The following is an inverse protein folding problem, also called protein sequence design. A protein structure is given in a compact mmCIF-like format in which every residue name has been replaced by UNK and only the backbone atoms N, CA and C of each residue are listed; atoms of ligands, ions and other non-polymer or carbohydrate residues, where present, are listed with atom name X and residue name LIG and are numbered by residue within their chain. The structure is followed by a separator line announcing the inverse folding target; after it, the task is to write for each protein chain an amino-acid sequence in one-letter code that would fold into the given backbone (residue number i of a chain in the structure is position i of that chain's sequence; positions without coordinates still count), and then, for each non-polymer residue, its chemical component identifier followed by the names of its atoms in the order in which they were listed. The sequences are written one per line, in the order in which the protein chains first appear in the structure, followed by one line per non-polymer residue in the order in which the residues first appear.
data_IF_073942004434
#
_entry.id   IF_073942004434
#
_cell.length_a   1.000
_cell.length_b   1.000
_cell.length_c   1.000
_cell.angle_alpha   90.00
_cell.angle_beta   90.00
_cell.angle_gamma   90.00
#
_symmetry.space_group_name_H-M   'P 1'
#
loop_
_entity.id
_entity.type
_entity.pdbx_description
1 polymer ?
#
# COMPACT_ATOMS: atom_id res chain seq x y z
N UNK A 1 1.33 10.85 28.29
CA UNK A 1 1.35 9.75 26.54
C UNK A 1 2.78 10.08 26.23
N UNK A 2 2.90 8.66 26.05
CA UNK A 2 4.13 8.37 25.67
C UNK A 2 4.59 8.82 24.15
N UNK A 3 5.80 9.41 24.01
CA UNK A 3 6.20 10.11 22.30
C UNK A 3 7.12 8.37 22.12
N UNK A 4 6.75 8.22 20.57
CA UNK A 4 6.99 6.64 20.39
C UNK A 4 8.52 7.51 19.21
N UNK A 5 9.62 7.16 19.02
CA UNK A 5 11.14 7.46 18.12
C UNK A 5 11.13 6.60 17.24
N UNK A 6 10.91 6.72 15.88
CA UNK A 6 10.91 6.08 14.88
C UNK A 6 12.64 6.04 14.68
N UNK A 7 13.30 4.84 14.79
CA UNK A 7 14.81 5.53 14.10
C UNK A 7 14.75 4.75 12.79
N UNK A 8 15.14 6.15 11.79
CA UNK A 8 15.74 5.78 11.12
C UNK A 8 17.44 5.84 10.97
N UNK A 9 17.48 4.85 9.92
CA UNK A 9 18.92 4.35 9.87
C UNK A 9 20.04 5.41 10.17
N UNK A 10 21.01 4.68 11.32
CA UNK A 10 22.36 5.17 12.02
C UNK A 10 22.20 6.32 12.55
N UNK A 11 21.44 7.94 12.17
CA UNK A 11 21.52 8.82 13.20
C UNK A 11 20.45 9.69 13.12
N UNK A 12 19.22 9.41 12.27
CA UNK A 12 17.92 10.07 12.06
C UNK A 12 16.62 9.45 13.05
N UNK A 13 16.17 10.21 14.23
CA UNK A 13 14.95 10.02 15.07
C UNK A 13 14.18 10.97 14.55
N UNK A 14 12.94 10.45 13.81
CA UNK A 14 11.38 11.04 13.80
C UNK A 14 10.64 10.54 15.07
N UNK A 15 10.30 11.67 16.03
CA UNK A 15 9.43 12.00 16.75
C UNK A 15 7.79 11.78 16.33
N UNK A 16 7.26 10.24 16.83
CA UNK A 16 6.29 10.57 16.42
C UNK A 16 5.17 10.04 17.78
N UNK A 17 3.64 10.83 17.46
CA UNK A 17 2.91 10.64 18.43
C UNK A 17 1.54 9.55 17.87
N UNK A 18 0.48 8.79 18.51
CA UNK A 18 -0.55 8.26 18.13
C UNK A 18 -1.35 8.69 18.71
N UNK A 19 -2.68 9.68 17.59
CA UNK A 19 -3.35 10.44 17.96
C UNK A 19 -4.71 9.50 17.26
N UNK A 20 -5.85 9.34 17.70
CA UNK A 20 -6.80 8.90 16.97
C UNK A 20 -6.49 7.37 16.43
N UNK A 21 -5.84 6.55 16.94
CA UNK A 21 -4.99 5.80 16.16
C UNK A 21 -4.53 5.70 15.02
N UNK A 22 -4.08 7.05 14.32
CA UNK A 22 -3.44 7.49 13.32
C UNK A 22 -1.98 8.22 13.98
N UNK A 23 -1.05 7.83 13.42
CA UNK A 23 0.60 8.07 13.85
C UNK A 23 0.41 9.40 12.88
N UNK A 24 0.92 10.57 14.04
CA UNK A 24 1.58 11.72 13.56
C UNK A 24 3.10 11.71 13.67
N UNK A 25 3.45 12.30 12.91
CA UNK A 25 5.44 12.39 12.86
C UNK A 25 5.50 14.19 12.78
N UNK A 26 6.50 14.48 14.12
CA UNK A 26 6.92 15.77 14.39
C UNK A 26 7.69 16.23 12.48
N UNK A 27 7.37 17.42 11.88
CA UNK A 27 7.24 17.45 10.82
C UNK A 27 8.68 18.04 10.85
N UNK A 28 9.20 18.79 11.31
CA UNK A 28 10.63 19.29 11.55
C UNK A 28 11.94 18.37 11.58
N UNK A 29 11.56 17.00 12.40
CA UNK A 29 12.41 15.85 12.23
C UNK A 29 12.22 15.49 10.97
N UNK A 30 11.33 14.93 9.91
CA UNK A 30 10.62 14.87 8.56
C UNK A 30 11.64 15.61 8.02
N UNK A 31 11.60 16.85 8.10
CA UNK A 31 12.29 17.40 6.90
C UNK A 31 13.88 17.46 7.27
N UNK A 32 14.01 17.59 8.36
CA UNK A 32 15.52 17.54 8.33
C UNK A 32 16.09 16.28 7.88
N UNK A 33 15.55 15.12 7.99
CA UNK A 33 16.20 13.94 7.64
C UNK A 33 16.16 13.88 5.84
N UNK A 34 14.69 14.52 5.29
CA UNK A 34 14.55 14.60 3.93
C UNK A 34 15.21 15.85 3.16
N UNK A 35 16.72 16.46 4.43
CA UNK A 35 17.01 17.76 3.52
C UNK A 35 16.45 19.14 3.23
N UNK A 36 14.86 18.75 3.51
CA UNK A 36 13.85 20.38 3.13
C UNK A 36 14.49 21.29 4.34
N UNK A 37 15.43 22.12 3.57
CA UNK A 37 16.06 23.32 4.61
C UNK A 37 14.81 24.26 4.76
N UNK A 38 14.23 24.47 4.01
CA UNK A 38 13.40 25.55 4.38
C UNK A 38 11.91 25.03 4.80
N UNK A 39 11.66 24.68 6.41
CA UNK A 39 10.33 23.96 6.87
C UNK A 39 9.41 24.39 6.75
N UNK A 40 9.04 25.58 6.29
CA UNK A 40 7.61 26.40 6.22
C UNK A 40 7.49 26.32 4.69
N UNK A 41 7.80 26.59 3.87
CA UNK A 41 8.17 25.82 2.40
C UNK A 41 7.56 25.06 2.28
N UNK A 42 8.77 23.41 2.90
CA UNK A 42 7.85 22.34 2.32
C UNK A 42 6.45 21.80 3.22
N UNK A 43 6.14 22.50 3.85
CA UNK A 43 5.12 22.47 4.55
C UNK A 43 3.59 23.00 3.96
N UNK A 44 3.76 24.29 3.31
CA UNK A 44 2.85 24.65 2.65
C UNK A 44 2.59 23.95 1.15
N UNK A 45 3.12 22.78 0.94
CA UNK A 45 2.62 21.85 0.27
C UNK A 45 2.27 21.11 0.83
N UNK A 46 2.09 21.04 1.84
CA UNK A 46 1.09 19.93 2.61
C UNK A 46 -0.26 20.53 2.48
N UNK A 47 -1.10 19.18 2.63
CA UNK A 47 -1.81 19.96 2.80
C UNK A 47 -2.79 19.76 3.69
N UNK A 48 -4.13 21.31 4.33
CA UNK A 48 -3.79 22.05 5.82
C UNK A 48 -4.54 21.00 6.94
N UNK A 49 -5.57 19.74 6.19
CA UNK A 49 -6.07 18.37 6.98
C UNK A 49 -5.25 17.51 7.01
N UNK A 50 -3.86 17.76 6.62
CA UNK A 50 -2.74 16.71 6.41
C UNK A 50 -1.85 17.25 7.56
N UNK A 51 -1.74 18.69 8.20
CA UNK A 51 -0.97 19.03 9.40
C UNK A 51 -2.03 19.12 10.80
N UNK A 52 -1.37 18.85 11.91
CA UNK A 52 -1.58 19.06 13.18
C UNK A 52 -0.76 20.24 13.61
N UNK A 53 -1.11 21.82 13.77
CA UNK A 53 -0.38 22.66 14.51
C UNK A 53 -0.94 22.33 16.16
N UNK A 54 0.35 21.89 16.70
CA UNK A 54 0.55 21.81 18.43
C UNK A 54 0.37 20.25 18.70
N UNK A 55 1.07 19.14 18.43
CA UNK A 55 1.63 18.02 19.12
C UNK A 55 2.63 18.74 19.98
N UNK A 56 1.95 18.91 21.55
CA UNK A 56 3.17 19.13 22.81
C UNK A 56 3.94 16.93 22.45
N UNK A 57 5.50 18.20 22.24
CA UNK A 57 6.84 16.96 22.22
C UNK A 57 7.47 17.21 23.35
N UNK A 58 7.64 16.61 24.17
CA UNK A 58 9.47 16.74 25.00
C UNK A 58 10.48 17.21 23.97
N UNK A 59 11.04 18.38 24.96
CA UNK A 59 12.49 18.95 24.21
C UNK A 59 13.28 18.77 25.29
N UNK A 60 15.07 19.16 24.97
CA UNK A 60 15.62 18.81 25.96
C UNK A 60 15.11 20.32 26.67
N UNK A 61 14.52 21.49 25.40
CA UNK A 61 14.05 22.99 26.46
C UNK A 61 12.60 22.67 27.58
N UNK A 62 12.42 21.24 27.61
CA UNK A 62 10.97 21.52 28.32
C UNK A 62 10.07 21.04 27.13
N UNK A 63 8.80 20.86 27.45
CA UNK A 63 7.50 20.49 26.32
C UNK A 63 7.28 22.15 25.37
N UNK A 64 7.61 21.55 24.10
CA UNK A 64 7.31 22.21 22.85
C UNK A 64 6.28 22.05 21.98
N UNK A 65 5.08 22.99 21.80
CA UNK A 65 4.13 22.92 20.59
C UNK A 65 5.31 22.46 18.99
N UNK A 66 5.14 21.62 18.45
CA UNK A 66 5.57 21.56 17.62
C UNK A 66 3.98 21.11 16.08
N UNK A 67 4.40 21.12 14.91
CA UNK A 67 3.45 20.99 14.15
C UNK A 67 4.17 19.49 13.57
N UNK A 68 2.87 18.63 13.43
CA UNK A 68 3.16 17.29 13.19
C UNK A 68 2.24 17.19 11.70
N UNK A 69 2.57 16.06 11.09
CA UNK A 69 2.16 15.64 9.69
C UNK A 69 1.64 14.16 10.15
N UNK A 70 0.38 13.85 9.11
CA UNK A 70 0.05 12.50 9.11
C UNK A 70 0.65 11.45 7.95
N UNK A 71 0.26 10.76 7.88
CA UNK A 71 0.71 9.87 7.13
C UNK A 71 0.85 10.15 5.59
N UNK A 72 -0.18 10.62 5.23
CA UNK A 72 -0.90 11.16 3.82
C UNK A 72 0.60 12.99 3.49
N UNK A 73 0.69 13.37 4.69
CA UNK A 73 1.60 14.82 4.58
C UNK A 73 2.82 14.48 5.12
N UNK A 74 3.16 13.24 5.62
CA UNK A 74 4.66 12.83 5.69
C UNK A 74 5.10 12.19 3.68
N UNK A 75 4.00 11.21 3.42
CA UNK A 75 4.56 10.90 2.06
C UNK A 75 4.65 12.50 1.02
N UNK A 76 4.30 13.25 1.55
CA UNK A 76 3.39 14.48 0.78
C UNK A 76 5.16 15.14 0.84
N UNK A 77 5.82 15.07 1.94
CA UNK A 77 7.14 15.95 2.24
C UNK A 77 8.28 14.71 1.57
N UNK A 78 8.03 13.56 1.94
CA UNK A 78 8.97 12.01 0.85
C UNK A 78 9.34 12.86 -0.63
N UNK A 79 7.95 13.31 -1.47
CA UNK A 79 8.06 13.41 -2.68
C UNK A 79 8.91 14.43 -3.06
N UNK A 80 8.29 15.71 -2.33
CA UNK A 80 9.29 16.62 -2.30
C UNK A 80 10.88 16.51 -1.95
N UNK A 81 11.32 15.83 -1.37
CA UNK A 81 12.72 15.80 -1.65
C UNK A 81 13.70 15.47 -2.62
N UNK A 82 14.75 15.98 -2.66
CA UNK A 82 15.50 15.75 -3.41
C UNK A 82 16.84 14.76 -3.49
N UNK A 83 16.98 14.29 -2.04
CA UNK A 83 17.54 12.73 -1.63
C UNK A 83 17.58 11.50 -2.71
N UNK A 84 18.66 10.87 -2.66
CA UNK A 84 18.85 9.97 -3.79
C UNK A 84 17.94 8.73 -2.88
N UNK A 85 17.48 8.86 -1.63
CA UNK A 85 17.15 7.71 -0.54
C UNK A 85 15.56 8.08 -0.68
N UNK A 86 15.14 9.39 -1.11
CA UNK A 86 13.18 10.09 -1.19
C UNK A 86 13.11 9.39 -2.66
N UNK A 87 14.17 9.82 -3.56
CA UNK A 87 13.65 9.46 -4.96
C UNK A 87 13.87 7.58 -5.65
N UNK A 88 14.46 7.06 -4.72
CA UNK A 88 15.11 5.55 -4.23
C UNK A 88 13.19 5.00 -3.71
N UNK A 89 12.85 5.38 -2.62
CA UNK A 89 11.75 5.40 -1.77
C UNK A 89 10.62 5.47 -2.98
N UNK A 90 10.36 6.77 -3.67
CA UNK A 90 9.19 7.11 -4.49
C UNK A 90 9.15 5.90 -5.59
N UNK A 91 10.24 5.78 -6.34
CA UNK A 91 10.62 4.94 -7.60
C UNK A 91 10.03 3.62 -7.06
N UNK A 92 10.19 3.06 -6.00
CA UNK A 92 9.57 1.67 -5.53
C UNK A 92 8.41 1.41 -5.32
N UNK A 93 7.85 3.14 -4.74
CA UNK A 93 6.18 2.92 -4.55
C UNK A 93 5.75 3.13 -5.61
N UNK A 94 5.99 3.67 -6.73
CA UNK A 94 5.52 3.90 -7.75
C UNK A 94 5.75 2.82 -8.98
N UNK A 95 6.95 2.59 -8.82
CA UNK A 95 7.18 1.13 -9.83
C UNK A 95 6.82 -0.53 -9.25
N UNK A 96 7.04 -0.42 -8.11
CA UNK A 96 6.42 -2.13 -7.24
C UNK A 96 5.21 -1.74 -6.87
N UNK A 97 5.27 -0.66 -5.53
CA UNK A 97 3.65 -1.05 -4.52
C UNK A 97 2.81 -1.00 -5.19
N UNK A 98 2.29 0.21 -5.63
CA UNK A 98 1.40 1.15 -6.44
C UNK A 98 0.82 0.16 -7.72
N UNK A 99 1.71 -0.61 -8.10
CA UNK A 99 0.98 -1.19 -9.48
C UNK A 99 0.89 -2.98 -8.78
N UNK A 100 1.38 -3.21 -7.76
CA UNK A 100 1.18 -4.55 -7.38
C UNK A 100 -0.43 -4.38 -6.49
N UNK A 101 -0.41 -3.39 -5.59
CA UNK A 101 -1.65 -2.93 -5.26
C UNK A 101 -3.22 -2.80 -6.63
N UNK A 102 -2.94 -2.10 -6.81
CA UNK A 102 -3.60 -2.36 -8.59
C UNK A 102 -3.91 -3.43 -9.23
N UNK A 103 -2.65 -4.52 -9.43
CA UNK A 103 -2.63 -5.41 -10.07
C UNK A 103 -3.58 -6.68 -9.21
N UNK A 104 -2.63 -6.77 -7.93
CA UNK A 104 -3.28 -7.98 -7.41
C UNK A 104 -3.84 -8.01 -6.10
N UNK A 105 -4.07 -6.23 -5.90
CA UNK A 105 -4.72 -5.94 -4.65
C UNK A 105 -4.24 -6.02 -3.07
N UNK A 106 -2.38 -6.54 -3.20
CA UNK A 106 -1.84 -6.82 -2.11
C UNK A 106 -0.89 -6.38 -2.65
N UNK A 107 0.17 -6.49 -1.52
CA UNK A 107 1.76 -6.05 -1.73
C UNK A 107 2.26 -7.14 -0.48
N UNK A 108 3.48 -7.96 -1.06
CA UNK A 108 3.78 -9.15 -0.09
C UNK A 108 5.45 -8.47 -0.27
N UNK A 109 6.17 -8.01 0.22
CA UNK A 109 7.29 -7.73 0.53
C UNK A 109 8.73 -8.82 0.11
N UNK A 110 9.90 -8.87 -0.87
CA UNK A 110 10.28 -9.64 -1.02
C UNK A 110 11.34 -9.85 0.13
N UNK A 111 11.22 -11.79 0.13
CA UNK A 111 11.52 -12.29 1.39
C UNK A 111 10.67 -12.02 2.73
N UNK A 112 9.49 -11.64 2.29
CA UNK A 112 8.88 -11.16 3.60
C UNK A 112 7.96 -12.74 3.86
N UNK A 113 8.71 -13.48 5.27
CA UNK A 113 8.15 -14.93 5.53
C UNK A 113 6.61 -14.50 6.23
N UNK A 114 5.64 -15.21 5.59
CA UNK A 114 3.96 -15.05 6.02
C UNK A 114 3.67 -16.42 6.96
N UNK A 115 3.19 -16.03 8.07
CA UNK A 115 2.53 -17.32 8.93
C UNK A 115 1.33 -17.98 8.02
N UNK A 116 0.96 -18.98 8.45
CA UNK A 116 -0.06 -19.83 8.11
C UNK A 116 -1.20 -18.86 8.05
N UNK A 117 -1.60 -18.27 8.69
CA UNK A 117 -3.22 -17.73 8.51
C UNK A 117 -3.08 -16.04 7.68
N UNK A 118 -1.67 -15.70 7.78
CA UNK A 118 -1.71 -14.16 6.81
C UNK A 118 -1.58 -14.50 5.13
N UNK A 119 -1.08 -16.34 5.10
CA UNK A 119 -1.13 -16.56 3.75
C UNK A 119 -2.62 -17.00 3.44
N UNK A 120 -3.32 -18.31 4.09
CA UNK A 120 -4.96 -18.35 3.77
C UNK A 120 -5.76 -17.06 3.82
N UNK A 121 -5.79 -15.78 4.97
CA UNK A 121 -6.17 -14.27 4.20
C UNK A 121 -5.62 -13.70 3.24
N UNK A 122 -4.54 -13.67 2.83
CA UNK A 122 -4.09 -13.60 1.58
C UNK A 122 -4.70 -13.91 0.63
N UNK A 123 -4.62 -15.21 0.69
CA UNK A 123 -5.15 -16.59 -0.26
C UNK A 123 -6.69 -15.83 -0.39
N UNK A 124 -7.55 -15.79 0.49
CA UNK A 124 -8.74 -15.46 0.33
C UNK A 124 -9.21 -14.29 -0.29
N UNK A 125 -8.30 -13.02 0.03
CA UNK A 125 -8.46 -12.05 -0.65
C UNK A 125 -8.55 -11.65 -2.00
N UNK A 126 -7.98 -12.61 -2.47
CA UNK A 126 -7.05 -12.96 -3.88
C UNK A 126 -8.14 -13.37 -4.65
N UNK A 127 -8.37 -14.84 -4.20
CA UNK A 127 -9.64 -15.23 -4.79
C UNK A 127 -10.52 -14.75 -4.59
N UNK A 128 -11.17 -13.94 -3.84
CA UNK A 128 -12.17 -13.01 -4.21
C UNK A 128 -11.78 -11.96 -5.03
N UNK A 129 -11.10 -11.53 -4.91
CA UNK A 129 -10.96 -10.50 -6.27
C UNK A 129 -11.17 -11.18 -7.82
N UNK A 130 -10.31 -12.21 -7.93
CA UNK A 130 -10.60 -12.57 -9.11
C UNK A 130 -11.68 -13.64 -9.68
N UNK A 131 -12.61 -14.03 -8.69
CA UNK A 131 -13.65 -14.18 -9.18
C UNK A 131 -14.09 -13.38 -10.07
N UNK A 132 -13.52 -12.05 -10.39
CA UNK A 132 -14.72 -10.92 -10.89
C UNK A 132 -14.35 -11.45 -12.29
N UNK A 133 -12.90 -11.88 -12.42
CA UNK A 133 -12.36 -11.66 -13.85
C UNK A 133 -12.34 -13.60 -14.53
N UNK A 134 -13.06 -14.41 -13.46
CA UNK A 134 -12.78 -15.83 -14.11
C UNK A 134 -14.71 -16.12 -14.14
N UNK A 135 -14.41 -16.70 -16.00
CA UNK A 135 -15.14 -17.15 -16.43
C UNK A 135 -15.35 -18.53 -16.08
N UNK A 136 -17.16 -19.26 -16.35
CA UNK A 136 -17.72 -20.33 -16.19
C UNK A 136 -16.48 -21.26 -16.99
N UNK A 137 -16.18 -21.00 -18.11
CA UNK A 137 -15.09 -21.60 -19.23
C UNK A 137 -13.78 -22.02 -18.37
N UNK A 138 -13.40 -21.05 -17.64
CA UNK A 138 -11.97 -20.94 -16.83
C UNK A 138 -11.71 -22.17 -15.94
N UNK A 139 -12.57 -22.69 -15.33
CA UNK A 139 -12.75 -23.65 -14.55
C UNK A 139 -12.09 -25.05 -15.00
N UNK A 140 -13.35 -25.13 -16.28
CA UNK A 140 -12.76 -26.43 -17.21
C UNK A 140 -11.21 -26.46 -17.87
N UNK A 141 -10.74 -25.62 -18.17
CA UNK A 141 -9.12 -25.51 -18.56
C UNK A 141 -8.64 -25.46 -17.50
N UNK A 142 -9.04 -24.57 -16.18
CA UNK A 142 -7.68 -24.75 -15.45
C UNK A 142 -7.88 -26.30 -14.86
N UNK A 143 -8.81 -27.25 -15.07
CA UNK A 143 -9.09 -28.55 -14.54
C UNK A 143 -8.35 -29.41 -15.62
N UNK A 144 -8.33 -29.12 -16.80
CA UNK A 144 -7.54 -29.76 -18.09
C UNK A 144 -6.25 -29.81 -17.49
N UNK A 145 -5.61 -28.57 -17.87
CA UNK A 145 -3.97 -28.03 -17.41
C UNK A 145 -3.59 -28.35 -16.07
N UNK A 146 -4.08 -28.71 -14.92
CA UNK A 146 -3.31 -29.05 -13.56
C UNK A 146 -3.97 -30.76 -13.35
N UNK A 147 -4.98 -30.95 -14.29
CA UNK A 147 -5.33 -32.90 -13.76
C UNK A 147 -6.02 -32.57 -12.67
N UNK A 148 -6.86 -31.85 -12.00
CA UNK A 148 -7.43 -31.86 -10.54
C UNK A 148 -9.19 -31.81 -11.46
N UNK A 149 -9.95 -32.58 -10.77
CA UNK A 149 -10.97 -32.22 -11.08
C UNK A 149 -11.85 -31.43 -11.22
N UNK A 150 -12.67 -30.76 -12.29
CA UNK A 150 -13.34 -29.57 -12.14
C UNK A 150 -14.01 -28.92 -10.65
N UNK A 151 -15.02 -30.01 -10.20
CA UNK A 151 -15.27 -29.29 -8.81
C UNK A 151 -14.40 -28.99 -7.87
N UNK A 152 -13.01 -30.03 -7.72
CA UNK A 152 -12.14 -29.23 -6.81
C UNK A 152 -11.56 -28.13 -7.21
N UNK A 153 -11.75 -27.53 -8.79
CA UNK A 153 -11.13 -26.11 -9.31
C UNK A 153 -12.32 -25.12 -9.09
N UNK A 154 -13.72 -25.76 -8.52
CA UNK A 154 -14.80 -24.72 -8.75
C UNK A 154 -14.36 -23.75 -7.08
N UNK A 155 -14.51 -25.25 -6.38
CA UNK A 155 -14.44 -24.48 -4.92
C UNK A 155 -13.21 -24.12 -4.23
N UNK A 156 -12.00 -24.43 -5.30
CA UNK A 156 -11.24 -22.81 -5.06
C UNK A 156 -11.67 -21.62 -5.53
N UNK A 157 -11.60 -21.53 -6.64
CA UNK A 157 -12.53 -20.25 -7.49
C UNK A 157 -13.36 -19.56 -6.75
N UNK A 158 -14.36 -20.59 -5.97
CA UNK A 158 -15.19 -19.73 -4.75
C UNK A 158 -14.76 -19.07 -3.69
N UNK A 159 -13.54 -19.82 -3.27
CA UNK A 159 -13.18 -19.55 -2.35
C UNK A 159 -13.44 -20.51 -0.82
N UNK A 160 -13.98 -21.77 -1.64
CA UNK A 160 -14.89 -22.94 -0.85
C UNK A 160 -13.86 -23.69 -0.08
N UNK A 161 -12.23 -24.04 -0.75
CA UNK A 161 -11.39 -24.62 -0.86
C UNK A 161 -10.51 -24.20 0.82
N UNK A 162 -10.20 -25.39 1.53
CA UNK A 162 -9.36 -24.40 2.52
C UNK A 162 -8.00 -25.16 2.12
N UNK A 163 -6.86 -24.01 2.25
CA UNK A 163 -5.56 -24.49 1.65
C UNK A 163 -5.26 -25.37 0.31
N UNK A 164 -6.05 -24.35 -0.45
CA UNK A 164 -5.81 -24.50 -1.89
C UNK A 164 -4.35 -25.36 -2.38
N UNK A 165 -4.44 -26.03 -3.28
CA UNK A 165 -2.98 -26.33 -4.12
C UNK A 165 -2.66 -25.07 -5.10
N UNK A 166 -1.36 -25.17 -4.77
CA UNK A 166 -0.43 -23.40 -5.36
C UNK A 166 -0.59 -23.53 -6.59
N UNK A 167 -0.76 -24.32 -7.45
CA UNK A 167 -0.90 -24.91 -8.90
C UNK A 167 -1.65 -24.50 -9.59
N UNK A 168 -3.34 -25.19 -8.87
CA UNK A 168 -4.89 -24.26 -8.94
C UNK A 168 -5.21 -23.01 -8.84
N UNK A 169 -4.50 -22.69 -7.60
CA UNK A 169 -4.49 -20.72 -7.58
C UNK A 169 -3.53 -19.92 -8.57
N UNK A 170 -2.57 -20.55 -8.76
CA UNK A 170 -1.73 -19.91 -9.95
C UNK A 170 -2.25 -19.86 -11.44
N UNK A 171 -2.73 -21.53 -11.54
CA UNK A 171 -3.50 -21.24 -12.75
C UNK A 171 -5.11 -20.23 -13.28
N UNK A 172 -5.53 -20.46 -11.85
CA UNK A 172 -6.65 -19.49 -11.87
C UNK A 172 -6.47 -18.03 -11.75
N UNK A 173 -5.53 -17.31 -11.27
CA UNK A 173 -5.04 -16.22 -11.15
C UNK A 173 -4.30 -15.78 -12.51
N UNK A 174 -3.40 -16.69 -13.37
CA UNK A 174 -3.02 -16.20 -15.01
C UNK A 174 -4.25 -16.22 -15.81
N UNK A 175 -5.80 -17.16 -15.83
CA UNK A 175 -7.03 -17.04 -16.44
C UNK A 175 -7.32 -15.53 -15.63
N UNK A 176 -7.43 -15.49 -14.27
CA UNK A 176 -8.14 -14.10 -14.27
C UNK A 176 -7.07 -12.83 -14.57
N UNK A 177 -5.56 -12.87 -14.68
CA UNK A 177 -4.93 -11.80 -15.19
C UNK A 177 -4.62 -11.71 -16.67
N UNK A 178 -5.20 -12.57 -17.70
CA UNK A 178 -5.40 -12.57 -18.62
C UNK A 178 -6.94 -12.29 -19.41
N UNK A 179 -7.67 -12.63 -18.78
CA UNK A 179 -9.41 -11.82 -18.50
C UNK A 179 -9.80 -10.38 -18.19
N UNK A 180 -8.73 -9.90 -17.11
CA UNK A 180 -8.59 -8.71 -16.67
C UNK A 180 -7.81 -7.69 -18.01
N UNK A 181 -7.28 -8.32 -18.73
CA UNK A 181 -6.58 -7.52 -19.54
C UNK A 181 -7.58 -7.02 -21.15
N UNK A 182 -9.08 -7.89 -20.99
CA UNK A 182 -9.89 -7.87 -21.87
C UNK A 182 -11.15 -6.93 -21.29
N UNK A 183 -11.00 -6.78 -19.75
CA UNK A 183 -12.19 -6.26 -18.66
C UNK A 183 -11.74 -4.68 -18.55
N UNK A 184 -12.89 -4.37 -19.27
CA UNK A 184 -13.13 -3.03 -19.21
C UNK A 184 -13.92 -2.88 -17.27
N UNK A 185 -12.58 -2.46 -16.77
CA UNK A 185 -13.19 -1.77 -15.30
C UNK A 185 -13.99 -0.62 -15.02
N UNK A 186 -15.50 -0.95 -15.24
CA UNK A 186 -16.50 0.54 -15.27
C UNK A 186 -15.68 1.71 -14.14
N UNK A 187 -15.36 0.99 -12.99
CA UNK A 187 -15.11 1.74 -11.83
C UNK A 187 -13.52 2.56 -12.05
N UNK A 188 -12.39 1.75 -12.31
CA UNK A 188 -11.18 2.27 -11.84
C UNK A 188 -10.67 3.30 -13.68
N UNK A 189 -11.69 2.81 -14.85
CA UNK A 189 -10.85 3.88 -16.34
C UNK A 189 -12.40 5.01 -15.82
N UNK A 190 -13.25 5.03 -15.46
CA UNK A 190 -14.08 6.43 -15.13
C UNK A 190 -13.51 6.78 -14.09
N UNK A 191 -13.15 6.62 -13.01
CA UNK A 191 -12.46 7.12 -11.63
C UNK A 191 -10.73 8.21 -12.46
N UNK A 192 -9.99 6.95 -13.36
CA UNK A 192 -8.59 7.44 -13.27
C UNK A 192 -9.31 8.69 -14.35
N UNK A 193 -10.01 8.33 -15.46
CA UNK A 193 -10.06 9.81 -16.42
C UNK A 193 -11.02 10.71 -15.72
N UNK A 194 -11.93 10.57 -14.64
CA UNK A 194 -12.65 11.58 -14.10
C UNK A 194 -11.54 12.56 -13.08
N UNK A 195 -10.64 11.32 -12.70
CA UNK A 195 -9.15 12.05 -11.69
C UNK A 195 -8.37 13.18 -12.72
N UNK A 196 -8.07 13.27 -14.43
CA UNK A 196 -7.37 13.17 -14.91
C UNK A 196 -8.15 14.70 -15.51
N UNK A 197 -9.55 14.03 -15.70
CA UNK A 197 -10.32 15.50 -16.13
C UNK A 197 -10.58 16.39 -15.18
N UNK A 198 -10.45 16.29 -13.78
CA UNK A 198 -10.30 17.04 -12.73
C UNK A 198 -9.23 18.03 -12.30
N UNK A 199 -8.44 17.07 -13.19
CA UNK A 199 -6.52 17.56 -13.04
C UNK A 199 -6.18 19.00 -14.01
N UNK A 200 -7.52 18.70 -15.09
CA UNK A 200 -7.12 20.06 -16.12
C UNK A 200 -8.22 21.22 -16.10
#
# INVERSE_FOLDING_TARGET
METSILQWKEDASIRMKMIDDKPWFVAKDVCEILGLIKYRDALSHVDDEDKRVSIVVDTLGGPQSMTAVNESGFYALIFQSRKPQAKAFRKWVTSEVLPSLWKYGYYVAPGAELTKDQREALLAVMIKRMRRYLEQRDVGIVARRTCYPAEYVLRVATGRMPDPSPSVVRALQERALKNKKNYVDPLSEEQMMAMIEQLR
#
